data_IF_698824019002
#
_entry.id   IF_698824019002
#
_cell.length_a   1.000
_cell.length_b   1.000
_cell.length_c   1.000
_cell.angle_alpha   90.00
_cell.angle_beta   90.00
_cell.angle_gamma   90.00
#
_symmetry.space_group_name_H-M   'P 1'
#
loop_
_entity.id
_entity.type
_entity.pdbx_description
1 polymer ?
#
# COMPACT_ATOMS: atom_id res chain seq x y z
N UNK A 1 -7.66 17.46 -3.97
CA UNK A 1 -6.70 17.85 -3.48
C UNK A 1 -6.64 19.28 -2.58
N UNK A 2 -5.99 19.48 -1.50
CA UNK A 2 -5.86 20.81 -1.29
C UNK A 2 -4.92 20.98 -0.84
N UNK A 3 -3.65 20.06 -0.43
CA UNK A 3 -2.58 20.67 0.18
C UNK A 3 -1.25 19.89 -0.65
N UNK A 4 0.20 20.66 -0.40
CA UNK A 4 1.10 19.83 -0.43
C UNK A 4 1.96 19.22 0.41
N UNK A 5 2.35 17.99 0.78
CA UNK A 5 2.84 17.05 1.90
C UNK A 5 4.37 17.20 1.48
N UNK A 6 5.28 17.22 2.32
CA UNK A 6 6.62 17.05 2.55
C UNK A 6 7.09 16.89 3.46
N UNK A 7 8.94 16.32 3.45
CA UNK A 7 8.90 15.58 4.82
C UNK A 7 10.07 16.02 4.77
N UNK A 8 10.10 17.68 5.79
CA UNK A 8 11.62 18.51 5.68
C UNK A 8 12.49 17.26 6.60
N UNK A 9 12.36 16.93 7.82
CA UNK A 9 12.87 16.39 8.77
C UNK A 9 12.29 14.63 9.25
N UNK A 10 13.01 13.74 9.62
CA UNK A 10 12.54 12.42 10.23
C UNK A 10 11.38 12.30 10.71
N UNK A 11 11.11 12.91 12.08
CA UNK A 11 10.37 13.59 12.76
C UNK A 11 9.55 14.43 12.52
N UNK A 12 9.16 15.01 11.41
CA UNK A 12 8.46 16.11 11.14
C UNK A 12 7.76 16.36 9.73
N UNK A 13 6.46 15.91 9.59
CA UNK A 13 5.82 16.19 8.31
C UNK A 13 5.20 17.46 8.27
N UNK A 14 5.31 18.35 6.47
CA UNK A 14 5.03 19.55 6.20
C UNK A 14 4.09 19.70 5.45
N UNK A 15 2.38 19.80 5.57
CA UNK A 15 1.53 20.14 5.16
C UNK A 15 1.33 21.28 4.76
N UNK A 16 1.22 21.96 3.24
CA UNK A 16 1.25 23.33 2.62
C UNK A 16 -0.12 23.15 2.12
N UNK A 17 -1.27 23.96 2.83
CA UNK A 17 -2.57 24.35 2.10
C UNK A 17 -2.25 25.41 1.50
N UNK A 18 -3.21 25.05 0.40
CA UNK A 18 -3.04 26.01 -0.63
C UNK A 18 -3.99 27.69 -0.58
N UNK A 19 -5.25 27.08 -0.04
CA UNK A 19 -6.69 28.17 0.39
C UNK A 19 -6.50 28.14 2.41
N UNK A 20 -6.52 29.25 3.02
CA UNK A 20 -6.64 29.33 4.36
C UNK A 20 -7.75 29.01 4.71
N UNK A 21 -9.22 29.16 3.94
CA UNK A 21 -10.31 28.31 4.39
C UNK A 21 -10.02 27.40 4.52
N UNK A 22 -9.34 26.19 3.97
CA UNK A 22 -8.75 24.92 3.84
C UNK A 22 -8.29 24.33 5.54
N UNK A 23 -7.43 25.03 5.69
CA UNK A 23 -6.31 24.74 7.04
C UNK A 23 -7.15 24.58 8.24
N UNK A 24 -8.22 24.90 8.62
CA UNK A 24 -9.12 24.36 9.96
C UNK A 24 -9.86 22.96 9.40
N UNK A 25 -10.06 22.74 8.50
CA UNK A 25 -10.94 21.83 8.06
C UNK A 25 -9.61 20.47 7.96
N UNK A 26 -8.31 20.69 7.19
CA UNK A 26 -7.13 19.78 7.45
C UNK A 26 -6.69 19.73 8.91
N UNK A 27 -6.38 20.79 9.72
CA UNK A 27 -6.05 19.93 10.77
C UNK A 27 -7.14 19.24 11.65
N UNK A 28 -8.41 19.72 11.76
CA UNK A 28 -9.59 18.67 12.22
C UNK A 28 -9.41 17.11 11.39
N UNK A 29 -9.16 17.07 10.35
CA UNK A 29 -8.88 15.94 9.66
C UNK A 29 -8.09 15.03 9.95
N UNK A 30 -6.82 15.69 10.10
CA UNK A 30 -5.75 14.71 10.80
C UNK A 30 -5.56 14.14 11.90
N UNK A 31 -6.35 15.12 12.99
CA UNK A 31 -6.40 14.88 14.38
C UNK A 31 -7.29 14.21 14.50
N UNK A 32 -8.71 13.68 13.84
CA UNK A 32 -9.65 12.96 13.64
C UNK A 32 -9.18 11.25 13.12
N UNK A 33 -8.53 11.22 12.12
CA UNK A 33 -7.71 10.29 11.38
C UNK A 33 -7.43 9.26 12.24
N UNK A 34 -6.94 9.09 13.75
CA UNK A 34 -6.61 7.94 14.70
C UNK A 34 -5.64 8.19 14.24
N UNK A 35 -4.37 8.78 13.70
CA UNK A 35 -3.06 8.81 13.37
C UNK A 35 -2.46 8.66 15.14
N UNK A 36 -2.23 9.66 15.40
CA UNK A 36 -2.20 9.99 16.73
C UNK A 36 -1.35 11.25 16.64
N UNK A 37 -1.57 11.54 15.75
CA UNK A 37 -0.63 13.12 15.24
C UNK A 37 -1.44 14.46 15.90
N UNK A 38 -0.09 15.33 16.60
CA UNK A 38 -1.07 16.74 17.19
C UNK A 38 -0.54 17.66 15.91
N UNK A 39 -1.37 18.52 15.52
CA UNK A 39 -0.85 19.16 14.08
C UNK A 39 -0.59 20.90 14.79
N UNK A 40 0.41 21.79 14.45
CA UNK A 40 0.77 22.82 14.68
C UNK A 40 0.93 23.67 13.34
N UNK A 41 -0.14 24.76 13.75
CA UNK A 41 -0.72 25.41 12.52
C UNK A 41 0.31 26.84 12.56
N UNK A 42 0.80 26.78 10.80
CA UNK A 42 1.74 28.14 11.54
C UNK A 42 1.33 28.50 9.53
N UNK A 43 0.17 29.36 9.95
CA UNK A 43 -0.25 29.94 8.74
C UNK A 43 -0.86 29.74 7.84
N UNK A 44 -0.27 29.30 7.27
CA UNK A 44 -0.82 28.13 5.78
C UNK A 44 -0.44 26.39 5.70
N UNK A 45 0.80 26.51 6.60
CA UNK A 45 1.70 25.43 6.84
C UNK A 45 0.99 24.49 7.84
N UNK A 46 0.91 23.23 7.81
CA UNK A 46 0.77 22.37 9.58
C UNK A 46 1.74 21.44 9.57
N UNK A 47 2.66 21.79 10.30
CA UNK A 47 3.52 21.18 10.82
C UNK A 47 3.01 19.66 11.74
N UNK A 48 3.59 18.79 11.70
CA UNK A 48 3.11 16.98 12.34
C UNK A 48 4.28 16.96 12.81
N UNK A 49 4.30 17.21 13.95
CA UNK A 49 5.52 16.49 14.45
C UNK A 49 5.40 15.00 14.66
N UNK A 50 6.31 14.00 14.31
CA UNK A 50 5.46 12.55 14.67
C UNK A 50 6.33 12.10 15.72
N UNK A 51 5.20 11.69 16.96
CA UNK A 51 6.19 11.91 18.19
C UNK A 51 7.06 9.79 18.27
N UNK A 52 7.57 9.65 19.00
CA UNK A 52 7.99 8.10 18.86
C UNK A 52 7.20 7.04 18.27
N UNK A 53 7.47 5.89 17.88
CA UNK A 53 6.43 5.13 18.35
C UNK A 53 6.96 4.15 19.31
N UNK A 54 5.92 3.69 20.50
CA UNK A 54 5.77 2.56 21.05
C UNK A 54 5.75 1.60 20.77
N UNK A 55 6.25 0.28 21.51
CA UNK A 55 6.38 -0.72 21.05
C UNK A 55 5.05 -1.63 20.52
N UNK A 56 3.71 -1.36 21.46
CA UNK A 56 2.51 -1.39 20.94
C UNK A 56 1.68 -0.86 19.86
N UNK A 57 2.43 0.29 19.28
CA UNK A 57 1.93 0.78 18.11
C UNK A 57 2.72 0.38 17.04
N UNK A 58 4.13 0.17 17.24
CA UNK A 58 4.86 -1.21 16.19
C UNK A 58 4.04 -2.82 15.80
N UNK A 59 3.78 -3.21 17.11
CA UNK A 59 3.15 -4.20 16.99
C UNK A 59 2.05 -4.19 15.78
N UNK A 60 0.55 -3.64 16.38
CA UNK A 60 -0.26 -2.76 15.37
C UNK A 60 0.06 -2.65 14.20
N UNK A 61 0.85 -1.70 13.73
CA UNK A 61 1.54 -1.84 12.26
C UNK A 61 1.76 -2.88 11.84
N UNK A 62 2.60 -3.51 12.47
CA UNK A 62 3.40 -4.93 11.66
C UNK A 62 1.87 -5.80 11.31
N UNK A 63 1.47 -6.11 12.44
CA UNK A 63 0.13 -6.76 11.99
C UNK A 63 -0.64 -6.53 10.96
N UNK A 64 -0.91 -4.88 10.95
CA UNK A 64 -2.10 -4.07 10.19
C UNK A 64 -1.08 -4.12 8.29
N UNK A 65 0.16 -4.65 8.47
CA UNK A 65 1.15 -4.83 7.64
C UNK A 65 1.26 -6.03 6.93
N UNK A 66 1.02 -7.35 7.63
CA UNK A 66 0.70 -8.79 7.25
C UNK A 66 -1.23 -8.74 6.49
N UNK A 67 -1.89 -8.00 7.48
CA UNK A 67 -2.95 -7.91 6.44
C UNK A 67 -3.01 -7.35 5.14
N UNK A 68 -2.63 -6.33 4.73
CA UNK A 68 -2.45 -6.01 3.82
C UNK A 68 -1.70 -6.96 2.79
N UNK A 69 -0.47 -7.23 3.22
CA UNK A 69 0.32 -8.32 2.42
C UNK A 69 -0.55 -10.02 1.94
N UNK A 70 -1.79 -10.25 2.88
CA UNK A 70 -2.70 -11.30 2.66
C UNK A 70 -3.26 -10.73 2.08
N UNK A 71 -4.14 -9.29 1.72
CA UNK A 71 -4.71 -9.17 0.86
C UNK A 71 -4.51 -9.27 -0.52
N UNK A 72 -2.91 -8.76 -0.65
CA UNK A 72 -2.59 -8.70 -1.65
C UNK A 72 -2.15 -10.07 -2.49
N UNK A 73 -1.67 -10.86 -1.54
CA UNK A 73 -1.66 -12.44 -2.00
C UNK A 73 -3.03 -13.10 -2.73
N UNK A 74 -4.42 -12.95 -1.72
CA UNK A 74 -5.32 -13.06 -2.43
C UNK A 74 -5.88 -12.33 -3.75
N UNK A 75 -5.53 -11.41 -3.62
CA UNK A 75 -5.86 -10.64 -4.95
C UNK A 75 -5.07 -11.36 -5.89
N UNK A 76 -3.83 -11.64 -6.27
CA UNK A 76 -2.90 -12.27 -7.05
C UNK A 76 -3.24 -13.48 -7.28
N UNK A 77 -3.82 -14.02 -6.22
CA UNK A 77 -4.11 -15.78 -6.97
C UNK A 77 -5.84 -15.26 -7.11
N UNK A 78 -6.30 -14.76 -7.42
CA UNK A 78 -7.56 -14.31 -8.14
C UNK A 78 -7.74 -14.16 -9.17
N UNK A 79 -6.38 -13.47 -9.72
CA UNK A 79 -5.94 -12.25 -11.09
C UNK A 79 -5.53 -13.85 -11.97
N UNK A 80 -4.96 -14.70 -11.50
CA UNK A 80 -4.12 -15.66 -11.86
C UNK A 80 -5.56 -16.80 -12.08
N UNK A 81 -6.36 -17.23 -11.20
CA UNK A 81 -7.69 -17.74 -11.67
C UNK A 81 -8.22 -17.14 -12.92
N UNK A 82 -8.36 -15.73 -12.96
CA UNK A 82 -9.35 -14.92 -13.44
C UNK A 82 -8.24 -15.18 -15.02
N UNK A 83 -7.35 -15.23 -15.40
CA UNK A 83 -6.01 -15.09 -16.26
C UNK A 83 -6.10 -16.69 -16.76
N UNK A 84 -6.16 -17.79 -16.47
CA UNK A 84 -6.08 -19.11 -16.23
C UNK A 84 -8.24 -19.70 -17.17
N UNK A 85 -8.40 -19.17 -16.30
CA UNK A 85 -10.10 -19.40 -16.69
C UNK A 85 -10.31 -18.39 -18.52
N UNK A 86 -9.43 -17.50 -18.78
CA UNK A 86 -9.80 -16.56 -20.09
C UNK A 86 -8.92 -17.18 -20.65
N UNK A 87 -7.54 -18.08 -21.01
CA UNK A 87 -7.17 -19.04 -21.63
C UNK A 87 -7.58 -20.10 -21.67
N UNK A 88 -8.52 -20.69 -20.78
CA UNK A 88 -9.37 -22.07 -20.90
C UNK A 88 -10.44 -20.75 -22.11
N UNK A 89 -11.19 -20.46 -22.20
CA UNK A 89 -12.47 -19.47 -23.11
C UNK A 89 -11.93 -19.30 -24.18
N UNK A 90 -10.35 -18.66 -24.33
CA UNK A 90 -10.14 -18.37 -25.56
C UNK A 90 -9.40 -19.43 -26.65
N UNK A 91 -9.18 -20.42 -26.07
CA UNK A 91 -8.67 -21.82 -26.86
C UNK A 91 -9.86 -22.58 -27.20
N UNK A 92 -11.42 -22.47 -26.27
CA UNK A 92 -12.56 -22.80 -27.23
C UNK A 92 -13.28 -21.80 -28.23
N UNK A 93 -12.54 -20.81 -28.59
CA UNK A 93 -13.06 -19.62 -29.43
C UNK A 93 -11.83 -20.31 -30.30
N UNK A 94 -11.01 -20.63 -30.39
CA UNK A 94 -9.74 -20.89 -31.58
C UNK A 94 -8.87 -20.26 -31.78
N UNK A 95 -8.93 -19.27 -30.66
CA UNK A 95 -7.84 -18.27 -30.53
C UNK A 95 -6.34 -18.65 -30.71
N UNK A 96 -5.93 -19.77 -30.04
CA UNK A 96 -4.42 -20.23 -30.19
C UNK A 96 -5.27 -21.61 -29.71
N UNK A 97 -3.66 -22.72 -30.28
CA UNK A 97 -3.93 -24.44 -30.08
C UNK A 97 -3.70 -24.80 -28.62
N UNK A 98 -3.82 -26.28 -28.17
CA UNK A 98 -3.26 -26.53 -26.66
C UNK A 98 -1.84 -26.06 -26.32
N UNK A 99 -0.85 -26.24 -27.50
CA UNK A 99 0.71 -26.23 -27.29
C UNK A 99 0.81 -24.96 -26.83
N UNK A 100 -0.15 -23.90 -27.22
CA UNK A 100 -0.18 -22.02 -26.39
C UNK A 100 -0.75 -22.22 -25.86
N UNK A 101 -2.04 -22.94 -25.65
CA UNK A 101 -2.52 -22.62 -24.47
C UNK A 101 -1.30 -23.15 -23.05
N UNK A 102 -0.80 -24.14 -22.78
CA UNK A 102 0.45 -24.68 -21.67
C UNK A 102 1.20 -23.58 -21.61
N UNK A 103 1.82 -23.28 -22.91
CA UNK A 103 2.60 -21.97 -22.68
C UNK A 103 2.18 -20.86 -21.86
N UNK A 104 1.32 -20.04 -22.32
CA UNK A 104 0.39 -19.27 -21.39
C UNK A 104 0.40 -19.43 -20.09
N UNK A 105 -0.13 -20.99 -19.56
CA UNK A 105 -0.29 -21.12 -18.35
C UNK A 105 0.65 -21.29 -17.52
N UNK A 106 2.11 -21.35 -18.13
CA UNK A 106 2.90 -21.84 -17.72
C UNK A 106 3.57 -20.02 -17.15
N UNK A 107 3.95 -19.58 -18.16
CA UNK A 107 3.85 -17.64 -18.18
C UNK A 107 2.69 -17.03 -17.07
N UNK A 108 1.59 -17.42 -16.96
CA UNK A 108 0.71 -16.91 -15.81
C UNK A 108 1.08 -17.32 -14.47
N UNK A 109 1.87 -18.85 -14.59
CA UNK A 109 1.94 -19.33 -13.22
C UNK A 109 3.19 -18.73 -12.89
N UNK A 110 4.25 -18.72 -13.72
CA UNK A 110 5.68 -17.82 -13.46
C UNK A 110 5.59 -16.36 -12.94
N UNK A 111 4.63 -15.44 -13.51
CA UNK A 111 4.49 -14.20 -13.38
C UNK A 111 3.63 -13.88 -11.79
N UNK A 112 2.87 -14.71 -11.91
CA UNK A 112 2.35 -15.29 -10.27
C UNK A 112 3.08 -15.22 -9.28
N UNK A 113 4.15 -16.08 -9.66
CA UNK A 113 5.29 -16.77 -8.29
C UNK A 113 5.85 -15.70 -8.05
N UNK A 114 6.09 -15.17 -8.98
CA UNK A 114 7.08 -13.38 -9.28
C UNK A 114 6.31 -12.43 -8.11
N UNK A 115 5.19 -12.33 -8.33
CA UNK A 115 4.89 -11.48 -7.70
C UNK A 115 4.15 -11.83 -6.46
N UNK A 116 3.80 -12.91 -6.16
CA UNK A 116 3.75 -13.50 -4.85
C UNK A 116 5.28 -13.37 -4.06
N UNK A 117 6.47 -13.32 -4.39
CA UNK A 117 7.69 -13.10 -4.11
C UNK A 117 8.05 -11.76 -3.68
N UNK A 118 7.49 -10.74 -4.45
CA UNK A 118 6.98 -9.65 -4.52
C UNK A 118 7.41 -9.01 -3.24
N UNK A 119 5.62 -9.71 -3.19
CA UNK A 119 4.88 -8.82 -2.50
C UNK A 119 5.67 -9.54 -0.81
N UNK A 120 5.69 -10.70 -0.50
CA UNK A 120 6.58 -11.51 0.70
C UNK A 120 7.85 -10.79 1.30
N UNK A 121 8.81 -10.48 0.06
CA UNK A 121 10.06 -9.56 0.29
C UNK A 121 9.75 -8.17 0.46
N UNK A 122 8.35 -7.44 0.25
CA UNK A 122 8.13 -6.00 0.75
C UNK A 122 7.52 -5.93 1.80
N UNK A 123 6.63 -7.08 1.91
CA UNK A 123 6.26 -7.15 3.43
C UNK A 123 7.20 -7.56 4.36
N UNK A 124 8.31 -8.29 4.38
CA UNK A 124 9.47 -8.57 5.11
C UNK A 124 10.30 -7.31 5.61
N UNK A 125 10.05 -6.43 4.61
CA UNK A 125 11.18 -5.61 4.56
C UNK A 125 10.38 -4.30 5.24
N UNK A 126 9.15 -4.29 5.17
CA UNK A 126 8.36 -3.22 5.76
C UNK A 126 8.32 -3.88 7.40
N UNK A 127 8.10 -5.19 7.45
CA UNK A 127 7.85 -5.69 9.20
C UNK A 127 8.93 -5.06 9.84
N UNK A 128 10.29 -5.57 9.28
CA UNK A 128 11.35 -5.07 9.61
C UNK A 128 12.04 -3.87 10.15
N UNK A 129 11.82 -2.37 9.02
CA UNK A 129 11.52 -1.13 9.44
C UNK A 129 10.44 -1.09 10.51
N UNK A 130 9.73 -1.66 10.05
CA UNK A 130 8.87 -1.41 11.45
C UNK A 130 8.68 -1.43 13.35
N UNK A 131 9.68 -2.61 13.19
CA UNK A 131 10.01 -3.36 14.32
C UNK A 131 11.46 -2.69 14.47
N UNK A 132 12.16 -2.09 14.11
CA UNK A 132 13.36 -1.57 13.77
C UNK A 132 14.46 -2.57 13.83
N UNK A 133 14.53 -3.48 13.19
CA UNK A 133 15.72 -4.46 13.00
C UNK A 133 16.27 -4.28 11.65
#
# INVERSE_FOLDING_TARGET
QVATVSVPEPRMLSVQVWDKSNVGPCDKAIRSAGLGLNPIVDGTTLRLPIPDLTEERRKELAKLAGKYAEEARIAARNVRRDGMDSLKIDEKKGLFGEDERKRHETEVQKLTDKTIAEIDAAASAKEKEILGK
#
